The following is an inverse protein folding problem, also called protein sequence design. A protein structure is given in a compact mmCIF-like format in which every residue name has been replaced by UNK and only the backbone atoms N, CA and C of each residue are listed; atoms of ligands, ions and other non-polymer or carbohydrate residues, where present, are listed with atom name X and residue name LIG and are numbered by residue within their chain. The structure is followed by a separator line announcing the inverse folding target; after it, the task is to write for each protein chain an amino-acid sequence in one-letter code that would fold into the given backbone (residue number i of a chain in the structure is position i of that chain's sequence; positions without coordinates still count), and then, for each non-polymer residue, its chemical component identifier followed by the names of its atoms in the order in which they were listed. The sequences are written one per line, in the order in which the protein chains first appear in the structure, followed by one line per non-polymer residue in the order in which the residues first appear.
data_IF_067042945421
#
_entry.id   IF_067042945421
#
_cell.length_a   1.000
_cell.length_b   1.000
_cell.length_c   1.000
_cell.angle_alpha   90.00
_cell.angle_beta   90.00
_cell.angle_gamma   90.00
#
_symmetry.space_group_name_H-M   'P 1'
#
loop_
_entity.id
_entity.type
_entity.pdbx_description
1 polymer ?
#
# COMPACT_ATOMS: atom_id res chain seq x y z
N UNK A 1 -11.32 18.61 -16.92
CA UNK A 1 -10.70 18.86 -15.35
C UNK A 1 -9.57 19.65 -16.29
N UNK A 2 -8.79 20.90 -15.57
CA UNK A 2 -7.86 21.72 -15.59
C UNK A 2 -7.60 21.08 -14.28
N UNK A 3 -5.88 21.13 -14.95
CA UNK A 3 -5.07 20.81 -13.61
C UNK A 3 -5.23 21.32 -12.04
N UNK A 4 -4.98 22.32 -12.69
CA UNK A 4 -5.38 23.34 -11.58
C UNK A 4 -7.05 23.30 -10.28
N UNK A 5 -7.52 22.13 -11.22
CA UNK A 5 -8.60 21.99 -10.17
C UNK A 5 -8.55 20.47 -9.67
N UNK A 6 -7.10 19.65 -9.84
CA UNK A 6 -6.72 18.47 -9.84
C UNK A 6 -6.56 18.40 -8.34
N UNK A 7 -7.01 17.44 -6.96
CA UNK A 7 -6.55 17.87 -5.33
C UNK A 7 -6.20 16.55 -5.22
N UNK A 8 -6.22 15.86 -5.59
CA UNK A 8 -5.67 14.15 -5.08
C UNK A 8 -4.67 13.57 -6.41
N UNK A 9 -3.68 13.14 -6.10
CA UNK A 9 -2.80 12.34 -6.77
C UNK A 9 -2.93 10.79 -6.15
N UNK A 10 -2.67 10.30 -7.29
CA UNK A 10 -2.23 8.53 -7.17
C UNK A 10 -0.72 8.51 -7.79
N UNK A 11 0.07 8.39 -7.28
CA UNK A 11 0.85 7.82 -7.94
C UNK A 11 1.95 6.36 -7.92
N UNK A 12 2.20 5.81 -8.76
CA UNK A 12 2.92 4.60 -8.59
C UNK A 12 4.35 4.45 -9.24
N UNK A 13 5.36 4.96 -8.41
CA UNK A 13 6.32 5.19 -8.83
C UNK A 13 7.44 4.16 -8.63
N UNK A 14 7.22 2.65 -8.63
CA UNK A 14 7.95 1.81 -8.97
C UNK A 14 6.57 0.61 -9.18
N UNK A 15 7.61 -0.19 -10.56
CA UNK A 15 6.56 -1.55 -10.88
C UNK A 15 7.37 -2.90 -10.22
N UNK A 16 8.52 -2.78 -9.53
CA UNK A 16 9.34 -3.43 -8.78
C UNK A 16 8.53 -3.76 -7.26
N UNK A 17 8.72 -4.67 -6.70
CA UNK A 17 8.42 -5.62 -5.46
C UNK A 17 9.29 -6.94 -4.65
N UNK A 18 9.46 -6.66 -3.93
CA UNK A 18 10.43 -7.80 -3.29
C UNK A 18 9.19 -8.83 -2.46
N UNK A 19 8.30 -8.75 -2.81
CA UNK A 19 6.87 -9.39 -2.09
C UNK A 19 6.46 -10.40 -3.07
N UNK A 20 5.85 -11.33 -2.98
CA UNK A 20 5.42 -12.36 -4.03
C UNK A 20 4.37 -13.25 -3.09
N UNK A 21 3.22 -11.74 -3.41
CA UNK A 21 1.77 -12.36 -2.65
C UNK A 21 0.96 -13.00 -3.40
N UNK A 22 0.47 -14.60 -3.12
CA UNK A 22 -0.31 -15.53 -3.76
C UNK A 22 -1.24 -14.32 -4.81
N UNK A 23 -1.87 -13.57 -4.18
CA UNK A 23 -3.37 -12.96 -4.61
C UNK A 23 -3.04 -11.42 -5.38
N UNK A 24 -1.83 -10.87 -5.86
CA UNK A 24 -1.14 -10.03 -6.47
C UNK A 24 -1.54 -9.99 -7.58
N UNK A 25 -2.02 -8.84 -8.66
CA UNK A 25 -1.97 -8.82 -9.71
C UNK A 25 -0.69 -9.05 -10.34
N UNK A 26 0.28 -8.73 -9.82
CA UNK A 26 2.26 -9.07 -10.03
C UNK A 26 1.94 -10.27 -10.54
N UNK A 27 1.16 -11.79 -10.14
CA UNK A 27 1.09 -12.95 -10.49
C UNK A 27 -0.23 -13.36 -10.49
N UNK A 28 0.12 -13.89 -12.01
CA UNK A 28 -0.97 -14.12 -13.19
C UNK A 28 -1.34 -15.34 -12.48
N UNK A 29 -2.22 -15.77 -12.24
CA UNK A 29 -3.24 -17.10 -11.72
C UNK A 29 -2.34 -17.85 -10.81
N UNK A 30 -1.93 -17.04 -9.55
CA UNK A 30 -0.71 -17.51 -8.37
C UNK A 30 0.13 -17.72 -8.15
N UNK A 31 1.05 -17.68 -9.84
CA UNK A 31 2.19 -17.80 -10.19
C UNK A 31 3.04 -17.45 -9.59
N UNK A 32 4.12 -18.31 -9.13
CA UNK A 32 5.47 -17.78 -8.64
C UNK A 32 6.18 -16.44 -9.19
N UNK A 33 5.82 -16.39 -10.65
CA UNK A 33 6.59 -15.41 -11.82
C UNK A 33 5.98 -14.74 -12.13
N UNK A 34 6.58 -13.24 -12.27
CA UNK A 34 5.63 -12.13 -12.39
C UNK A 34 4.64 -12.31 -14.03
N UNK A 35 4.09 -10.93 -13.89
CA UNK A 35 3.57 -10.94 -14.89
C UNK A 35 3.95 -10.18 -16.66
N UNK A 36 4.49 -10.97 -17.78
CA UNK A 36 5.61 -10.62 -18.61
C UNK A 36 5.72 -9.18 -18.89
N UNK A 37 4.73 -8.78 -18.98
CA UNK A 37 4.40 -7.20 -19.08
C UNK A 37 5.10 -6.08 -18.30
N UNK A 38 5.38 -6.43 -16.60
CA UNK A 38 5.85 -5.54 -15.82
C UNK A 38 7.46 -5.88 -16.39
N UNK A 39 8.25 -4.81 -16.36
CA UNK A 39 9.72 -4.49 -16.20
C UNK A 39 10.20 -4.19 -15.84
N UNK A 40 11.37 -4.61 -14.91
CA UNK A 40 12.22 -3.79 -14.13
C UNK A 40 12.68 -2.38 -14.12
N UNK A 41 12.54 -1.93 -15.31
CA UNK A 41 12.86 -0.97 -16.07
C UNK A 41 11.82 0.46 -15.40
N UNK A 42 10.60 -0.05 -14.97
CA UNK A 42 9.36 0.27 -14.97
C UNK A 42 9.27 1.22 -13.30
N UNK A 43 10.54 2.31 -13.42
CA UNK A 43 10.41 2.67 -12.39
C UNK A 43 11.37 4.19 -12.31
N UNK A 44 10.25 5.29 -12.07
CA UNK A 44 10.63 6.51 -11.72
C UNK A 44 11.64 7.15 -10.83
N UNK A 45 12.69 8.01 -12.10
CA UNK A 45 14.03 8.79 -10.92
C UNK A 45 13.48 9.55 -10.79
N UNK A 46 14.30 10.67 -10.15
CA UNK A 46 13.42 12.04 -9.25
C UNK A 46 13.35 13.02 -10.31
N UNK A 47 14.58 12.88 -11.64
CA UNK A 47 14.32 13.78 -12.76
C UNK A 47 12.85 13.60 -13.38
N UNK A 48 12.59 11.99 -13.56
CA UNK A 48 11.49 12.03 -14.30
C UNK A 48 9.99 12.77 -13.37
N UNK A 49 10.01 12.71 -12.33
CA UNK A 49 8.86 12.85 -11.96
C UNK A 49 8.77 14.62 -11.27
N UNK A 50 10.35 15.35 -11.46
CA UNK A 50 10.32 16.75 -11.26
C UNK A 50 9.96 16.95 -12.77
N UNK A 51 10.19 16.36 -13.74
CA UNK A 51 9.71 17.31 -14.98
C UNK A 51 8.32 16.66 -15.47
N UNK A 52 7.39 15.83 -15.04
CA UNK A 52 6.13 15.57 -15.26
C UNK A 52 5.02 16.02 -14.07
N UNK A 53 5.87 16.46 -12.91
CA UNK A 53 5.26 17.14 -11.69
C UNK A 53 6.03 18.24 -10.99
N UNK A 54 6.26 18.95 -11.85
CA UNK A 54 6.95 20.58 -11.48
C UNK A 54 5.99 20.59 -9.91
N UNK A 55 6.90 21.43 -9.24
CA UNK A 55 7.03 22.24 -8.31
C UNK A 55 5.47 23.18 -8.25
N UNK A 56 5.19 24.28 -9.52
CA UNK A 56 4.35 24.95 -9.94
C UNK A 56 2.86 24.13 -9.63
N UNK A 57 2.97 22.73 -10.62
CA UNK A 57 1.63 21.45 -10.43
C UNK A 57 1.60 21.05 -9.19
N UNK A 58 2.14 20.62 -8.34
CA UNK A 58 2.22 20.13 -7.16
C UNK A 58 1.48 21.25 -6.19
N UNK A 59 1.73 22.30 -6.31
CA UNK A 59 1.65 23.19 -4.93
C UNK A 59 0.22 23.63 -4.65
N UNK A 60 -1.21 23.15 -5.65
CA UNK A 60 -2.22 23.12 -5.15
C UNK A 60 -3.11 21.56 -5.05
N UNK A 61 -2.09 20.44 -4.88
CA UNK A 61 -2.41 19.18 -4.45
C UNK A 61 -2.31 18.81 -2.74
N UNK A 62 -3.56 18.55 -2.60
CA UNK A 62 -4.29 18.39 -1.31
C UNK A 62 -3.79 17.25 -0.39
N UNK A 63 -3.89 15.95 -1.53
CA UNK A 63 -3.37 14.69 -0.96
C UNK A 63 -2.65 13.73 -2.00
N UNK A 64 -1.47 12.75 -1.84
CA UNK A 64 -1.01 11.99 -2.63
C UNK A 64 -0.98 10.91 -1.94
N UNK A 65 -1.08 10.01 -2.58
CA UNK A 65 -1.05 8.62 -2.46
C UNK A 65 -0.45 7.68 -3.47
N UNK A 66 0.48 7.10 -2.55
CA UNK A 66 1.83 6.37 -3.13
C UNK A 66 1.59 4.65 -3.29
N UNK A 67 0.85 3.74 -3.70
CA UNK A 67 -0.08 2.91 -3.77
C UNK A 67 0.60 1.77 -3.47
N UNK A 68 1.45 1.35 -4.85
CA UNK A 68 2.11 -0.23 -5.20
C UNK A 68 1.24 -1.05 -5.70
N UNK A 69 0.27 -0.32 -6.63
CA UNK A 69 -0.60 -1.70 -7.51
C UNK A 69 0.05 -2.67 -7.59
N UNK A 70 0.99 -2.53 -8.70
CA UNK A 70 2.21 -3.07 -9.32
C UNK A 70 3.51 -3.42 -8.71
N UNK A 71 4.10 -2.11 -8.00
CA UNK A 71 5.20 -2.62 -7.22
C UNK A 71 4.77 -2.18 -5.54
N UNK A 72 6.26 -1.62 -5.17
CA UNK A 72 6.24 -1.27 -3.87
C UNK A 72 7.23 -0.26 -3.78
N UNK A 73 6.42 0.95 -3.20
CA UNK A 73 7.25 1.93 -2.92
C UNK A 73 8.93 1.40 -2.26
N UNK A 74 8.83 1.07 -1.37
CA UNK A 74 10.27 0.96 -0.79
C UNK A 74 11.36 0.36 -1.77
N UNK A 75 10.80 0.09 -3.13
CA UNK A 75 11.89 -0.63 -4.09
C UNK A 75 12.65 0.65 -5.17
N UNK A 76 12.29 1.59 -5.02
CA UNK A 76 12.36 3.03 -5.90
C UNK A 76 13.42 3.39 -4.87
N UNK A 77 14.25 3.46 -6.04
CA UNK A 77 15.51 4.06 -5.25
C UNK A 77 15.90 5.45 -4.58
N UNK A 78 14.63 6.33 -5.88
CA UNK A 78 14.64 7.71 -5.52
C UNK A 78 13.33 7.81 -4.51
N UNK A 79 13.21 7.11 -3.84
CA UNK A 79 11.75 7.03 -3.09
C UNK A 79 11.55 8.56 -2.22
N UNK A 80 12.91 8.17 -1.21
CA UNK A 80 12.82 9.71 -0.37
C UNK A 80 12.91 10.94 -1.07
N UNK A 81 14.03 11.17 -2.36
CA UNK A 81 13.84 12.43 -3.24
C UNK A 81 12.36 12.67 -3.56
N UNK A 82 11.67 11.79 -4.09
CA UNK A 82 10.01 12.09 -4.50
C UNK A 82 9.55 12.53 -3.79
N UNK A 83 9.15 11.54 -2.48
CA UNK A 83 8.51 12.37 -1.34
C UNK A 83 9.08 13.50 -0.81
N UNK A 84 10.04 13.86 -0.65
CA UNK A 84 10.85 15.08 -0.38
C UNK A 84 10.03 16.33 -1.41
N UNK A 85 10.64 15.91 -2.66
CA UNK A 85 9.60 16.87 -3.50
C UNK A 85 8.34 17.09 -3.56
N UNK A 86 7.30 16.31 -3.37
CA UNK A 86 6.23 16.65 -2.81
C UNK A 86 5.71 17.54 -1.90
N UNK A 87 6.52 17.12 -0.57
CA UNK A 87 6.40 17.83 0.37
C UNK A 87 7.35 19.33 0.04
N UNK A 88 8.11 19.50 -0.19
CA UNK A 88 8.84 20.84 -0.89
C UNK A 88 7.50 21.88 -1.69
N UNK A 89 7.16 21.08 -2.46
CA UNK A 89 6.46 21.76 -3.24
C UNK A 89 4.82 22.10 -3.14
N UNK A 90 4.43 21.25 -1.73
CA UNK A 90 3.38 21.55 -1.52
C UNK A 90 3.06 21.03 -0.05
N UNK A 91 3.63 22.09 0.73
CA UNK A 91 4.16 21.27 2.41
C UNK A 91 2.70 21.25 3.34
N UNK A 92 1.35 21.19 3.35
CA UNK A 92 0.67 20.78 3.66
C UNK A 92 -0.20 19.88 3.46
N UNK A 93 0.09 19.77 2.01
CA UNK A 93 -0.31 18.02 1.33
C UNK A 93 0.02 16.64 2.41
N UNK A 94 -1.12 15.99 2.34
CA UNK A 94 -1.39 14.42 3.16
C UNK A 94 -0.77 13.93 2.18
N UNK A 95 0.68 12.93 2.60
CA UNK A 95 1.05 12.21 1.85
C UNK A 95 0.95 10.50 2.22
N UNK A 96 0.15 9.71 1.44
CA UNK A 96 -0.07 8.40 2.42
C UNK A 96 1.04 7.47 1.39
N UNK A 97 1.44 6.42 2.19
CA UNK A 97 2.32 5.55 1.55
C UNK A 97 2.17 3.89 2.01
N UNK A 98 1.65 3.12 1.12
CA UNK A 98 1.16 2.08 1.33
C UNK A 98 2.66 1.16 0.74
N UNK A 99 3.26 -0.09 1.75
CA UNK A 99 3.77 -0.25 1.49
C UNK A 99 4.41 -1.93 2.35
N UNK A 100 4.73 -2.86 1.88
CA UNK A 100 5.30 -3.95 2.75
C UNK A 100 5.90 -4.27 4.02
N UNK A 101 6.72 -2.91 3.62
CA UNK A 101 7.66 -2.89 4.78
C UNK A 101 9.17 -3.44 5.16
N UNK A 102 9.24 -4.24 4.11
CA UNK A 102 10.68 -5.66 4.55
C UNK A 102 11.63 -4.93 3.51
N UNK A 103 11.88 -4.19 2.81
CA UNK A 103 13.17 -3.71 2.79
C UNK A 103 13.78 -2.06 3.32
N UNK A 104 14.79 -1.66 2.82
CA UNK A 104 15.86 -0.59 3.01
C UNK A 104 16.11 -0.78 4.62
N UNK A 105 16.83 0.21 5.12
CA UNK A 105 17.45 -0.11 6.31
C UNK A 105 17.33 0.91 7.42
N UNK A 106 16.86 0.81 8.42
CA UNK A 106 16.52 1.49 9.80
C UNK A 106 16.29 2.82 9.00
N UNK A 107 17.74 3.30 9.50
CA UNK A 107 18.48 4.87 9.08
C UNK A 107 17.50 5.17 7.97
N UNK A 108 17.28 4.84 6.96
CA UNK A 108 16.29 5.31 5.58
C UNK A 108 14.78 5.52 6.45
N UNK A 109 14.62 4.63 6.90
CA UNK A 109 12.98 4.84 7.73
C UNK A 109 13.09 5.99 8.47
N UNK A 110 14.05 6.26 9.71
CA UNK A 110 14.63 7.55 9.88
C UNK A 110 14.76 8.37 9.37
N UNK A 111 14.92 8.50 8.53
CA UNK A 111 15.25 9.79 7.42
C UNK A 111 13.82 9.96 7.05
N UNK A 112 12.82 8.97 6.13
CA UNK A 112 11.57 9.28 6.18
C UNK A 112 10.58 9.41 6.89
N UNK A 113 10.87 9.24 8.18
CA UNK A 113 10.22 10.29 9.42
C UNK A 113 10.14 11.74 9.76
N UNK A 114 11.28 11.81 9.02
CA UNK A 114 11.65 13.96 8.99
C UNK A 114 10.56 14.10 8.18
N UNK A 115 9.99 13.80 6.79
CA UNK A 115 9.42 14.47 6.29
C UNK A 115 8.07 14.28 6.95
N UNK A 116 7.07 16.07 6.93
CA UNK A 116 6.39 15.72 7.83
C UNK A 116 4.82 15.79 6.83
N UNK A 117 3.83 15.69 7.48
CA UNK A 117 2.27 15.09 6.97
C UNK A 117 1.89 13.68 6.15
N UNK A 118 3.16 13.13 6.14
CA UNK A 118 3.49 12.09 5.79
C UNK A 118 2.66 10.21 6.67
N UNK A 119 2.07 9.72 6.14
CA UNK A 119 1.58 8.60 6.66
C UNK A 119 2.10 7.34 6.01
N UNK A 120 2.92 6.18 7.11
CA UNK A 120 3.04 5.07 6.07
C UNK A 120 2.22 4.00 7.03
N UNK A 121 1.83 3.65 5.38
CA UNK A 121 0.49 2.34 6.34
C UNK A 121 1.40 0.80 5.63
N UNK A 122 1.67 -0.02 6.59
CA UNK A 122 2.88 -0.97 7.14
C UNK A 122 1.40 -2.53 6.43
N UNK A 123 1.46 -3.22 5.48
CA UNK A 123 0.55 -4.26 5.32
C UNK A 123 1.25 -5.30 5.99
N UNK A 124 1.01 -5.79 6.94
CA UNK A 124 1.48 -6.98 7.84
C UNK A 124 -0.01 -7.88 8.14
N UNK A 125 0.34 -9.12 7.35
CA UNK A 125 -0.93 -10.19 7.14
C UNK A 125 -0.89 -11.19 8.80
N UNK A 126 -0.98 -10.72 9.84
CA UNK A 126 -0.23 -11.94 10.64
C UNK A 126 0.91 -11.58 11.71
N UNK A 127 0.99 -12.55 12.50
CA UNK A 127 2.34 -12.09 13.30
C UNK A 127 3.50 -13.16 12.76
N UNK A 128 4.51 -13.44 13.00
CA UNK A 128 5.44 -13.73 12.35
C UNK A 128 5.48 -15.25 11.77
N UNK A 129 4.72 -16.27 12.40
CA UNK A 129 4.54 -17.48 12.28
C UNK A 129 3.53 -17.67 10.62
N UNK A 130 2.60 -16.59 10.73
CA UNK A 130 1.52 -16.18 9.68
C UNK A 130 1.59 -15.26 8.63
N UNK A 131 2.84 -14.30 9.15
CA UNK A 131 2.45 -13.09 7.71
C UNK A 131 3.18 -13.87 6.69
N UNK A 132 4.03 -14.50 6.02
CA UNK A 132 4.62 -15.27 5.46
C UNK A 132 4.12 -16.01 4.68
N UNK A 133 3.28 -16.85 5.00
CA UNK A 133 2.39 -17.82 4.47
C UNK A 133 1.35 -16.77 2.86
N UNK A 134 1.40 -15.68 3.36
CA UNK A 134 0.77 -14.87 2.08
C UNK A 134 1.66 -13.53 2.05
N UNK A 135 2.69 -13.03 2.46
CA UNK A 135 3.76 -12.01 2.40
C UNK A 135 4.72 -12.60 2.04
N UNK A 136 5.08 -13.49 1.17
CA UNK A 136 6.19 -14.55 0.88
C UNK A 136 7.29 -13.86 0.30
N UNK A 137 8.07 -14.07 0.53
CA UNK A 137 10.00 -13.08 0.18
C UNK A 137 9.35 -11.62 1.17
N UNK A 138 9.07 -11.93 2.18
CA UNK A 138 9.11 -10.93 3.05
C UNK A 138 9.60 -11.33 4.42
N UNK A 139 10.31 -10.29 5.26
CA UNK A 139 11.00 -10.84 6.46
C UNK A 139 10.10 -10.12 7.83
N UNK A 140 9.42 -10.91 8.70
CA UNK A 140 8.18 -9.85 9.50
C UNK A 140 9.27 -9.33 10.46
N UNK A 141 10.47 -9.73 11.00
CA UNK A 141 11.39 -8.80 11.90
C UNK A 141 11.73 -7.88 11.07
N UNK A 142 12.19 -7.64 10.16
CA UNK A 142 12.67 -6.18 9.32
C UNK A 142 11.52 -5.18 9.07
N UNK A 143 10.54 -5.83 8.99
CA UNK A 143 9.06 -4.98 9.21
C UNK A 143 9.22 -4.38 10.29
N UNK A 144 8.96 -5.16 11.20
CA UNK A 144 8.59 -4.57 12.79
C UNK A 144 9.76 -3.79 13.07
N UNK A 145 11.10 -3.80 12.72
CA UNK A 145 12.13 -3.38 13.07
C UNK A 145 12.63 -2.28 12.71
N UNK A 146 11.68 -1.72 10.98
CA UNK A 146 11.69 -1.12 10.24
C UNK A 146 10.47 0.45 10.19
N UNK A 147 9.14 -0.89 10.82
CA UNK A 147 8.56 0.42 11.52
C UNK A 147 8.70 1.16 13.18
N UNK A 148 9.62 0.29 13.68
CA UNK A 148 9.90 0.90 14.97
C UNK A 148 10.65 1.96 14.31
N UNK A 149 11.80 2.02 13.79
CA UNK A 149 12.84 2.98 13.48
C UNK A 149 11.76 4.43 13.35
N UNK A 150 10.98 4.01 11.76
CA UNK A 150 10.30 5.20 11.52
C UNK A 150 9.30 5.74 12.59
N UNK A 151 8.70 4.93 13.52
CA UNK A 151 7.57 5.88 14.68
C UNK A 151 8.79 6.48 15.43
N UNK A 152 9.95 5.70 16.15
CA UNK A 152 10.70 6.33 17.08
C UNK A 152 11.02 7.84 16.56
N UNK A 153 11.45 8.24 15.67
CA UNK A 153 11.77 8.96 14.90
C UNK A 153 10.30 10.46 15.04
N UNK A 154 9.49 9.96 15.55
CA UNK A 154 7.71 11.08 15.18
C UNK A 154 6.90 10.37 13.89
N UNK A 155 7.76 9.30 13.09
CA UNK A 155 6.78 9.04 11.81
C UNK A 155 5.66 8.28 12.05
N UNK A 156 4.05 8.71 10.98
CA UNK A 156 3.08 8.48 11.63
C UNK A 156 2.77 6.83 10.79
N UNK A 157 2.53 6.33 11.58
CA UNK A 157 2.51 4.85 11.21
C UNK A 157 0.85 4.12 11.07
N UNK A 158 0.43 2.92 9.84
CA UNK A 158 -0.71 2.66 10.37
C UNK A 158 -0.11 1.06 10.41
N UNK A 159 -0.63 0.01 10.55
CA UNK A 159 -0.83 -1.23 10.15
C UNK A 159 -2.11 -1.81 9.41
N UNK A 160 -2.26 -2.39 8.35
CA UNK A 160 -3.30 -2.91 7.79
C UNK A 160 -3.18 -4.30 7.27
N UNK A 161 -4.30 -4.87 8.17
CA UNK A 161 -3.94 -6.53 8.03
C UNK A 161 -5.11 -6.92 7.35
N UNK A 162 -5.09 -8.08 5.48
CA UNK A 162 -5.75 -8.80 5.71
C UNK A 162 -6.50 -10.29 6.53
N UNK A 163 -7.39 -10.12 6.27
CA UNK A 163 -8.21 -11.13 7.14
C UNK A 163 -7.69 -12.92 6.55
N UNK A 164 -7.30 -13.84 6.52
CA UNK A 164 -7.48 -15.14 5.94
C UNK A 164 -7.57 -16.41 6.82
N UNK A 165 -7.87 -17.39 6.20
CA UNK A 165 -8.42 -18.55 7.31
C UNK A 165 -6.91 -18.37 8.61
N UNK A 166 -6.04 -18.39 7.49
CA UNK A 166 -4.79 -18.67 8.42
C UNK A 166 -4.53 -17.97 9.53
N UNK A 167 -4.26 -16.14 9.30
CA UNK A 167 -4.26 -15.33 10.45
C UNK A 167 -5.14 -14.62 11.06
N UNK A 168 -6.76 -15.14 11.22
CA UNK A 168 -8.05 -15.10 11.68
C UNK A 168 -7.79 -14.61 12.94
N UNK A 169 -7.36 -15.64 14.05
CA UNK A 169 -6.90 -15.95 14.87
C UNK A 169 -6.34 -15.52 15.65
N UNK A 170 -5.28 -14.30 14.88
CA UNK A 170 -4.24 -13.03 15.82
C UNK A 170 -4.88 -11.84 15.30
N UNK A 171 -6.01 -11.47 14.79
CA UNK A 171 -6.22 -10.15 15.06
C UNK A 171 -6.49 -9.35 16.04
N UNK A 172 -6.32 -9.71 17.18
CA UNK A 172 -6.75 -9.77 18.76
C UNK A 172 -4.98 -9.29 19.03
N UNK A 173 -4.33 -9.95 18.97
CA UNK A 173 -2.75 -10.17 19.15
C UNK A 173 -1.83 -9.32 18.06
N UNK A 174 -2.56 -9.20 17.10
CA UNK A 174 -1.93 -8.52 16.09
C UNK A 174 -2.13 -6.55 16.25
N UNK A 175 -3.28 -6.35 16.93
CA UNK A 175 -3.89 -4.93 17.28
C UNK A 175 -3.22 -4.75 18.86
N UNK A 176 -3.06 -5.54 19.41
CA UNK A 176 -2.14 -5.25 20.73
C UNK A 176 -0.72 -4.92 20.86
N UNK A 177 -0.07 -5.82 19.79
CA UNK A 177 1.04 -5.38 19.48
C UNK A 177 1.54 -3.89 18.75
N UNK A 178 0.03 -4.32 17.66
CA UNK A 178 0.12 -2.80 16.73
C UNK A 178 0.23 -1.50 17.85
N UNK A 179 -0.66 -1.63 19.09
CA UNK A 179 -0.35 -0.60 20.28
C UNK A 179 0.94 -0.74 20.64
N UNK A 180 1.42 -1.49 21.06
CA UNK A 180 2.56 -1.92 21.97
C UNK A 180 4.27 -1.23 20.92
N UNK A 181 3.88 -0.99 19.74
CA UNK A 181 4.87 -0.64 18.58
C UNK A 181 4.38 0.70 18.48
N UNK A 182 3.25 1.50 18.95
CA UNK A 182 3.21 2.52 18.96
C UNK A 182 2.53 3.24 17.47
N UNK A 183 1.94 2.17 16.33
CA UNK A 183 1.34 2.51 15.58
C UNK A 183 0.13 3.57 15.90
N UNK A 184 -0.19 4.56 14.68
CA UNK A 184 -1.34 4.97 15.48
C UNK A 184 -2.79 4.63 15.01
N UNK A 185 -2.76 3.68 13.78
CA UNK A 185 -4.03 2.90 13.24
C UNK A 185 -3.87 0.83 13.26
N UNK A 186 -4.53 0.58 13.63
CA UNK A 186 -4.79 -0.30 13.07
C UNK A 186 -6.10 -0.79 12.17
N UNK A 187 -5.78 -1.52 10.97
CA UNK A 187 -6.97 -2.00 10.17
C UNK A 187 -7.06 -3.48 9.73
N UNK A 188 -7.73 -3.83 10.28
CA UNK A 188 -8.14 -5.62 10.14
C UNK A 188 -9.52 -5.46 9.05
N UNK A 189 -9.56 -6.63 7.98
CA UNK A 189 -10.00 -6.10 7.03
C UNK A 189 -10.41 -7.76 6.52
N UNK A 190 -11.81 -8.42 5.75
CA UNK A 190 -11.57 -9.31 5.22
C UNK A 190 -11.31 -9.50 3.28
N UNK A 191 -11.26 -10.13 3.01
CA UNK A 191 -10.56 -9.93 1.78
C UNK A 191 -12.01 -10.62 1.24
N UNK A 192 -12.48 -9.84 -0.19
CA UNK A 192 -13.41 -10.48 -0.79
C UNK A 192 -12.90 -11.19 -1.60
N UNK A 193 -11.48 -11.85 -1.95
CA UNK A 193 -10.78 -12.68 -3.38
C UNK A 193 -11.26 -14.27 -2.81
N UNK A 194 -11.39 -15.04 -4.23
CA UNK A 194 -11.73 -16.03 -3.46
C UNK A 194 -10.17 -17.00 -3.48
N UNK A 195 -10.23 -18.00 -3.10
CA UNK A 195 -9.30 -19.14 -2.72
C UNK A 195 -8.23 -19.22 -3.50
N UNK A 196 -6.40 -19.62 -3.73
CA UNK A 196 -5.31 -19.67 -4.48
C UNK A 196 -4.90 -20.45 -3.99
N UNK A 197 -3.83 -21.16 -4.52
CA UNK A 197 -3.06 -21.65 -4.53
C UNK A 197 -2.02 -20.81 -4.17
N UNK A 198 -0.97 -20.88 -2.89
CA UNK A 198 0.99 -20.41 -2.90
C UNK A 198 1.32 -21.12 -3.86
N UNK A 199 2.09 -20.97 -4.69
CA UNK A 199 2.86 -21.76 -5.58
C UNK A 199 4.26 -21.79 -5.40
N UNK A 200 5.50 -22.80 -5.12
CA UNK A 200 6.62 -22.43 -5.09
C UNK A 200 7.09 -22.19 -6.70
N UNK A 201 8.79 -22.07 -6.68
CA UNK A 201 9.23 -21.66 -7.88
C UNK A 201 9.31 -22.91 -8.97
N UNK A 202 9.05 -23.88 -8.65
CA UNK A 202 8.57 -25.71 -9.39
C UNK A 202 7.20 -25.46 -9.85
N UNK A 203 6.37 -24.06 -9.39
CA UNK A 203 5.02 -24.28 -9.87
C UNK A 203 3.76 -25.12 -8.85
N UNK A 204 4.72 -25.92 -7.86
CA UNK A 204 3.68 -26.85 -7.39
C UNK A 204 2.90 -25.58 -6.19
N UNK A 205 2.21 -26.34 -5.58
CA UNK A 205 1.04 -25.87 -4.68
C UNK A 205 1.46 -26.11 -2.96
N UNK A 206 2.43 -25.26 -2.41
CA UNK A 206 2.60 -24.95 -1.05
C UNK A 206 1.40 -25.55 -0.01
N UNK A 207 0.92 -24.27 -0.50
CA UNK A 207 -0.71 -24.07 0.87
C UNK A 207 -1.26 -23.48 0.22
N UNK A 208 -2.51 -23.33 0.67
CA UNK A 208 -3.65 -22.12 -0.03
C UNK A 208 -4.32 -21.22 0.26
N UNK A 209 -4.43 -20.18 -0.04
CA UNK A 209 -4.81 -18.93 0.46
C UNK A 209 -6.26 -18.78 0.96
N UNK A 210 -7.11 -18.97 2.02
CA UNK A 210 -8.85 -19.11 2.02
C UNK A 210 -9.08 -17.56 2.47
N UNK A 211 -10.29 -16.97 1.91
CA UNK A 211 -10.59 -16.12 2.78
C UNK A 211 -11.12 -16.37 4.23
N UNK A 212 -10.92 -15.71 5.49
CA UNK A 212 -11.82 -15.98 6.78
C UNK A 212 -12.72 -16.61 6.28
N UNK A 213 -13.24 -17.76 7.87
CA UNK A 213 -14.60 -18.25 7.53
C UNK A 213 -15.81 -18.10 8.04
N UNK A 214 -14.80 -17.49 9.65
CA UNK A 214 -15.69 -17.11 10.74
C UNK A 214 -14.88 -16.27 11.68
N UNK A 215 -14.69 -15.22 10.77
CA UNK A 215 -14.63 -14.00 11.11
C UNK A 215 -15.43 -13.11 12.28
N UNK A 216 -16.14 -13.18 13.60
CA UNK A 216 -16.96 -12.19 13.99
C UNK A 216 -16.33 -10.63 13.13
N UNK A 217 -17.49 -9.74 12.33
CA UNK A 217 -16.53 -8.39 11.77
C UNK A 217 -15.96 -7.09 12.91
N UNK A 218 -14.58 -7.52 13.58
CA UNK A 218 -14.08 -7.23 14.45
C UNK A 218 -12.90 -6.66 13.86
N UNK A 219 -13.47 -5.60 13.07
CA UNK A 219 -12.60 -4.42 13.17
C UNK A 219 -12.64 -4.13 14.30
N UNK A 220 -11.18 -4.45 14.56
CA UNK A 220 -11.01 -4.00 15.90
C UNK A 220 -11.56 -2.13 16.42
N UNK A 221 -12.13 -2.80 17.62
CA UNK A 221 -12.78 -1.66 18.50
C UNK A 221 -12.61 -0.48 17.58
N UNK A 222 -13.50 0.09 17.05
CA UNK A 222 -13.51 1.03 16.22
C UNK A 222 -14.20 2.08 17.30
N UNK A 223 -13.40 3.05 17.79
CA UNK A 223 -13.61 4.36 18.34
C UNK A 223 -14.74 5.13 17.60
N UNK A 224 -15.81 5.79 17.93
CA UNK A 224 -16.10 6.68 17.11
C UNK A 224 -15.79 7.73 16.52
N UNK A 225 -14.20 7.88 16.93
CA UNK A 225 -13.27 8.65 16.00
C UNK A 225 -12.55 8.17 15.20
N UNK A 226 -12.56 6.51 15.25
CA UNK A 226 -12.05 5.77 14.49
C UNK A 226 -13.07 5.49 13.35
N UNK A 227 -14.17 5.42 13.58
CA UNK A 227 -15.44 5.33 12.74
C UNK A 227 -15.78 5.88 11.38
N UNK A 228 -15.57 7.71 11.96
CA UNK A 228 -15.54 9.29 11.25
C UNK A 228 -14.03 8.47 10.79
N UNK A 229 -13.49 8.60 10.91
CA UNK A 229 -12.02 8.33 10.09
C UNK A 229 -12.42 7.37 8.96
N UNK A 230 -12.62 6.28 9.29
CA UNK A 230 -12.99 4.92 8.45
C UNK A 230 -14.28 5.42 7.62
N UNK A 231 -15.22 6.09 7.67
CA UNK A 231 -16.41 6.24 6.88
C UNK A 231 -15.44 7.40 5.48
N UNK A 232 -14.79 8.45 6.11
CA UNK A 232 -13.56 9.42 5.49
C UNK A 232 -13.25 8.59 4.58
N UNK A 233 -12.36 7.99 5.15
CA UNK A 233 -11.34 7.07 4.01
C UNK A 233 -12.14 5.91 3.05
N UNK A 234 -13.17 5.32 3.88
CA UNK A 234 -14.03 4.77 2.52
C UNK A 234 -14.84 6.06 1.49
N UNK A 235 -15.28 6.60 1.64
CA UNK A 235 -15.82 7.61 1.03
C UNK A 235 -14.69 8.53 -0.10
N UNK A 236 -13.51 8.45 0.89
CA UNK A 236 -12.19 9.10 0.19
C UNK A 236 -11.84 8.24 -1.55
N UNK A 237 -11.92 6.48 -1.10
CA UNK A 237 -11.51 5.91 -1.87
C UNK A 237 -12.41 4.65 -1.95
N UNK A 238 -13.32 4.66 -2.61
CA UNK A 238 -14.28 3.94 -2.94
C UNK A 238 -14.03 2.55 -3.78
N UNK A 239 -13.37 2.89 -4.25
CA UNK A 239 -12.89 2.05 -5.67
C UNK A 239 -11.17 1.42 -5.27
N UNK A 240 -10.39 1.58 -4.41
CA UNK A 240 -9.28 1.16 -4.30
C UNK A 240 -9.49 -0.17 -3.56
N UNK A 241 -10.48 -0.58 -3.54
CA UNK A 241 -11.03 -2.06 -2.54
C UNK A 241 -11.97 -2.90 -3.08
N UNK A 242 -12.97 -1.90 -4.40
CA UNK A 242 -13.84 -2.74 -5.11
C UNK A 242 -12.80 -3.67 -6.27
N UNK A 243 -12.49 -5.16 -5.92
CA UNK A 243 -11.77 -5.74 -6.93
C UNK A 243 -12.76 -6.21 -8.39
N UNK A 244 -12.51 -5.53 -8.83
CA UNK A 244 -13.01 -5.46 -10.54
C UNK A 244 -12.53 -7.07 -10.88
N UNK A 245 -13.21 -7.89 -10.70
CA UNK A 245 -13.33 -8.97 -11.50
C UNK A 245 -12.68 -9.36 -12.77
N UNK A 246 -12.47 -8.62 -13.54
CA UNK A 246 -12.27 -8.21 -14.98
C UNK A 246 -10.77 -8.20 -15.43
N UNK A 247 -9.86 -9.06 -15.33
CA UNK A 247 -8.78 -9.04 -16.57
C UNK A 247 -8.94 -8.50 -17.59
N UNK A 248 -8.87 -6.95 -18.24
CA UNK A 248 -8.81 -6.94 -19.30
C UNK A 248 -7.78 -6.78 -20.14
N UNK A 249 -7.49 -7.55 -20.89
CA UNK A 249 -6.66 -7.70 -21.58
C UNK A 249 -6.93 -6.52 -22.90
N UNK A 250 -6.16 -5.68 -22.73
CA UNK A 250 -6.01 -4.55 -23.62
C UNK A 250 -6.71 -3.01 -22.68
N UNK A 251 -6.23 -3.07 -22.23
CA UNK A 251 -6.42 -1.35 -21.83
C UNK A 251 -6.19 -0.58 -22.74
N UNK A 252 -7.01 0.20 -23.30
CA UNK A 252 -6.76 1.61 -23.62
C UNK A 252 -6.71 2.85 -22.16
N UNK A 253 -6.00 2.86 -22.57
CA UNK A 253 -5.94 4.47 -21.02
C UNK A 253 -7.22 4.93 -21.00
N UNK A 254 -8.82 4.78 -20.13
CA UNK A 254 -9.59 5.37 -19.96
C UNK A 254 -10.09 6.45 -20.60
N UNK A 255 -10.66 6.87 -21.17
CA UNK A 255 -10.85 8.61 -21.31
C UNK A 255 -11.11 8.96 -20.13
N UNK A 256 -10.67 10.66 -20.19
CA UNK A 256 -10.93 10.84 -18.95
C UNK A 256 -11.90 11.24 -18.27
N UNK A 257 -13.39 10.62 -19.16
CA UNK A 257 -14.46 10.62 -18.82
C UNK A 257 -15.19 9.48 -18.38
N UNK A 258 -14.76 8.87 -17.94
CA UNK A 258 -14.55 7.64 -17.62
C UNK A 258 -14.26 7.22 -16.08
N UNK A 259 -13.36 7.54 -16.15
CA UNK A 259 -12.77 7.83 -14.63
C UNK A 259 -13.69 8.02 -13.50
N UNK A 260 -13.71 7.00 -12.50
CA UNK A 260 -14.47 7.95 -11.25
C UNK A 260 -13.14 8.37 -10.48
N UNK A 261 -11.86 8.40 -10.76
CA UNK A 261 -11.04 9.81 -10.07
C UNK A 261 -11.31 11.30 -10.62
N UNK A 262 -12.29 11.29 -11.67
CA UNK A 262 -12.85 12.36 -11.91
C UNK A 262 -14.23 13.09 -11.20
N UNK A 263 -14.63 12.68 -10.53
CA UNK A 263 -15.82 12.42 -9.69
C UNK A 263 -15.14 13.43 -8.68
N UNK A 264 -14.13 12.75 -7.85
CA UNK A 264 -13.34 12.93 -6.59
C UNK A 264 -11.98 13.63 -6.88
N UNK A 265 -11.67 14.36 -7.83
CA UNK A 265 -11.03 15.61 -8.37
C UNK A 265 -9.82 14.71 -8.27
N UNK A 266 -9.77 13.64 -8.57
CA UNK A 266 -7.70 12.70 -8.36
C UNK A 266 -7.86 12.45 -9.92
N UNK A 267 -6.22 12.40 -9.37
CA UNK A 267 -6.01 11.57 -10.94
C UNK A 267 -4.68 10.51 -10.47
N UNK A 268 -4.67 9.63 -11.53
CA UNK A 268 -3.79 8.23 -11.54
C UNK A 268 -2.42 8.93 -12.79
N UNK A 269 -1.13 8.97 -11.69
CA UNK A 269 0.07 9.40 -12.85
C UNK A 269 1.09 8.45 -12.68
#
# INVERSE_FOLDING_TARGET
MKWQDVKKLHLEISALCNAVCPQCARYPAASYYEHPSIKNTDVWTIDQVQQRLPASDLKNIEHVLINGTMGDFITNRHALSIVQHIHDASPTCKILINTNGSARTSRWWEELAYIPNLTVNFALDGLEDTHSLYRRNTNWQTIIDNARAFIKQGGCADWTMTIFEHNQHQVEDCQRLARELGFKNFWARHTDRTSVPARDRQGQTTHWIRPATNSPMTLGEITEENMQAKEHKLIERPDLFRSNNQVHNNIPLPSLDACDSLRERSIYV
#
